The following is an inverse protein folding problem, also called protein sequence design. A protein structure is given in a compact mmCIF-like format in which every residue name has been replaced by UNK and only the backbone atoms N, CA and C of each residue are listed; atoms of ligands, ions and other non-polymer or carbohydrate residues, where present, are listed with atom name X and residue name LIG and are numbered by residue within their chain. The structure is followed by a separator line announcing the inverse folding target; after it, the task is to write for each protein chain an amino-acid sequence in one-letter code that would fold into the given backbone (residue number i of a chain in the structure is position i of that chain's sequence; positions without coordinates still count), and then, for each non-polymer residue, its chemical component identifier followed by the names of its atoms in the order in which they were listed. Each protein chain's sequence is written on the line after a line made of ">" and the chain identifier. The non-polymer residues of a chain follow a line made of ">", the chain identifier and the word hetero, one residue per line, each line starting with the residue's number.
data_IF_582899825752
#
_entry.id   IF_582899825752
#
_cell.length_a   1.000
_cell.length_b   1.000
_cell.length_c   1.000
_cell.angle_alpha   90.00
_cell.angle_beta   90.00
_cell.angle_gamma   90.00
#
_symmetry.space_group_name_H-M   'P 1'
#
loop_
_entity.id
_entity.type
_entity.pdbx_description
1 polymer ?
#
# COMPACT_ATOMS: atom_id res chain seq x y z
N UNK A 1 31.37 -11.47 -17.83
CA UNK A 1 32.07 -11.50 -16.46
C UNK A 1 32.00 -10.02 -16.17
N UNK A 2 32.84 -9.42 -17.02
CA UNK A 2 32.92 -8.07 -17.32
C UNK A 2 31.89 -6.86 -17.04
N UNK A 3 31.33 -7.53 -18.12
CA UNK A 3 29.82 -6.89 -18.26
C UNK A 3 28.89 -6.46 -16.97
N UNK A 4 28.27 -7.58 -16.21
CA UNK A 4 27.95 -7.47 -15.07
C UNK A 4 28.69 -6.83 -13.71
N UNK A 5 30.29 -6.71 -13.52
CA UNK A 5 30.71 -5.93 -12.61
C UNK A 5 30.62 -4.25 -12.88
N UNK A 6 31.03 -4.04 -14.87
CA UNK A 6 30.82 -2.58 -14.82
C UNK A 6 29.30 -2.31 -14.40
N UNK A 7 28.17 -3.50 -14.66
CA UNK A 7 26.46 -2.95 -14.43
C UNK A 7 26.60 -2.40 -12.80
N UNK A 8 26.96 -3.09 -11.86
CA UNK A 8 27.38 -3.32 -10.61
C UNK A 8 28.03 -1.73 -10.87
N UNK A 9 28.90 -1.56 -10.82
CA UNK A 9 29.82 -0.06 -10.21
C UNK A 9 28.90 0.77 -11.14
N UNK A 10 28.08 0.43 -11.89
CA UNK A 10 27.29 2.08 -12.57
C UNK A 10 25.84 1.79 -11.44
N UNK A 11 25.23 1.08 -11.50
CA UNK A 11 24.48 0.81 -10.13
C UNK A 11 24.88 1.27 -8.50
N UNK A 12 26.29 1.20 -8.21
CA UNK A 12 26.72 1.60 -7.27
C UNK A 12 26.78 3.56 -7.49
N UNK A 13 27.52 3.85 -8.55
CA UNK A 13 27.82 5.36 -8.93
C UNK A 13 25.78 5.97 -8.77
N UNK A 14 24.85 5.29 -9.33
CA UNK A 14 23.84 5.65 -9.69
C UNK A 14 22.97 5.88 -8.08
N UNK A 15 23.45 5.00 -7.48
CA UNK A 15 23.18 5.21 -6.15
C UNK A 15 24.03 6.35 -5.09
N UNK A 16 24.96 6.59 -4.88
CA UNK A 16 25.88 7.63 -4.61
C UNK A 16 25.81 8.91 -5.77
N UNK A 17 25.53 8.94 -6.56
CA UNK A 17 25.15 10.35 -7.18
C UNK A 17 23.62 11.09 -6.76
N UNK A 18 24.10 12.35 -6.63
CA UNK A 18 23.53 13.72 -6.58
C UNK A 18 22.06 13.56 -7.05
N UNK A 19 22.23 13.28 -8.63
CA UNK A 19 21.13 13.38 -9.86
C UNK A 19 20.33 12.33 -9.85
N UNK A 20 20.51 11.13 -9.55
CA UNK A 20 19.52 10.06 -8.83
C UNK A 20 18.87 9.75 -7.90
N UNK A 21 18.24 10.47 -7.38
CA UNK A 21 17.29 10.79 -6.51
C UNK A 21 15.98 9.93 -6.23
N UNK A 22 15.17 9.66 -7.97
CA UNK A 22 14.76 8.61 -7.30
C UNK A 22 14.89 7.11 -7.17
N UNK A 23 16.30 6.36 -7.99
CA UNK A 23 17.04 5.38 -7.48
C UNK A 23 16.87 5.51 -5.67
N UNK A 24 17.93 6.53 -5.31
CA UNK A 24 18.21 6.57 -3.99
C UNK A 24 16.90 6.18 -2.80
N UNK A 25 15.59 7.61 -3.26
CA UNK A 25 14.82 7.11 -2.68
C UNK A 25 13.43 5.76 -2.57
N UNK A 26 13.79 5.79 -4.12
CA UNK A 26 12.83 4.04 -3.90
C UNK A 26 13.82 3.10 -3.08
N UNK A 27 15.19 3.13 -2.87
CA UNK A 27 15.88 1.97 -2.02
C UNK A 27 15.68 2.51 -0.07
N UNK A 28 15.74 3.84 -0.54
CA UNK A 28 15.04 4.29 1.11
C UNK A 28 13.92 3.97 1.91
N UNK A 29 12.79 4.24 0.86
CA UNK A 29 11.54 4.24 1.17
C UNK A 29 10.79 2.15 0.85
N UNK A 30 11.98 1.74 0.59
CA UNK A 30 11.88 0.22 0.15
C UNK A 30 12.61 -0.52 1.67
N UNK A 31 13.40 -0.24 2.20
CA UNK A 31 13.94 -0.37 3.12
C UNK A 31 12.79 0.41 4.04
N UNK A 32 12.50 0.78 4.48
CA UNK A 32 11.30 1.75 5.48
C UNK A 32 10.28 0.85 5.20
N UNK A 33 9.79 0.56 4.35
CA UNK A 33 8.56 -0.19 3.60
C UNK A 33 8.16 -1.40 4.10
N UNK A 34 9.68 -2.24 3.93
CA UNK A 34 9.84 -3.70 4.59
C UNK A 34 9.70 -3.98 5.94
N UNK A 35 10.30 -2.66 6.94
CA UNK A 35 9.82 -3.25 8.37
C UNK A 35 8.13 -3.19 8.20
N UNK A 36 8.06 -1.95 7.99
CA UNK A 36 6.32 -1.66 8.14
C UNK A 36 5.52 -2.91 7.98
N UNK A 37 6.04 -3.36 6.88
CA UNK A 37 5.20 -4.67 6.06
C UNK A 37 5.40 -5.72 6.78
N UNK A 38 6.49 -5.97 7.14
CA UNK A 38 7.11 -7.53 8.13
C UNK A 38 6.05 -6.93 8.86
N UNK A 39 6.02 -6.23 9.96
CA UNK A 39 4.97 -6.24 10.97
C UNK A 39 3.58 -5.91 10.97
N UNK A 40 3.00 -5.29 9.94
CA UNK A 40 1.19 -5.47 9.59
C UNK A 40 1.42 -7.00 8.89
N UNK A 41 2.60 -7.34 8.05
CA UNK A 41 2.06 -8.84 7.64
C UNK A 41 1.78 -9.78 8.35
N UNK A 42 2.47 -10.01 9.57
CA UNK A 42 2.46 -10.62 10.62
C UNK A 42 1.20 -10.82 11.49
N UNK A 43 0.61 -9.72 11.66
CA UNK A 43 -0.60 -9.09 12.63
C UNK A 43 -1.95 -9.83 11.82
N UNK A 44 -1.54 -9.41 10.14
CA UNK A 44 -3.00 -9.50 9.23
C UNK A 44 -3.04 -10.97 9.17
N UNK A 45 -1.87 -12.15 8.97
CA UNK A 45 -1.91 -13.57 9.16
C UNK A 45 -2.54 -14.12 10.30
N UNK A 46 -2.09 -13.47 11.35
CA UNK A 46 -1.93 -14.15 12.93
C UNK A 46 -3.41 -14.22 13.46
N UNK A 47 -3.74 -13.26 13.11
CA UNK A 47 -5.35 -12.67 13.42
C UNK A 47 -6.70 -12.96 12.03
N UNK A 48 -5.91 -13.89 10.97
CA UNK A 48 -6.69 -14.51 9.68
C UNK A 48 -7.35 -12.87 9.35
N UNK A 49 -7.23 -12.13 9.07
CA UNK A 49 -7.90 -10.83 8.86
C UNK A 49 -7.54 -10.14 7.49
N UNK A 50 -6.95 -10.96 6.58
CA UNK A 50 -6.51 -10.67 5.31
C UNK A 50 -7.14 -10.22 4.31
N UNK A 51 -8.40 -10.95 4.17
CA UNK A 51 -9.82 -10.13 3.32
C UNK A 51 -9.87 -8.21 3.72
N UNK A 52 -9.91 -8.28 5.26
CA UNK A 52 -9.95 -7.07 5.61
C UNK A 52 -9.15 -6.00 4.96
N UNK A 53 -7.39 -6.60 5.11
CA UNK A 53 -6.76 -5.91 4.32
C UNK A 53 -6.39 -5.94 2.75
N UNK A 54 -6.99 -6.78 2.28
CA UNK A 54 -7.11 -6.41 0.92
C UNK A 54 -8.37 -5.84 0.15
N UNK A 55 -9.59 -5.55 0.85
CA UNK A 55 -10.72 -5.05 0.95
C UNK A 55 -10.57 -3.07 0.86
N UNK A 56 -9.86 -2.88 2.16
CA UNK A 56 -8.90 -1.61 2.37
C UNK A 56 -7.89 -1.05 1.59
N UNK A 57 -7.03 -2.27 0.86
CA UNK A 57 -6.01 -1.93 -0.25
C UNK A 57 -6.88 -1.24 -1.67
N UNK A 58 -8.17 -1.72 -2.03
CA UNK A 58 -8.85 -1.71 -3.10
C UNK A 58 -9.44 -0.66 -3.15
N UNK A 59 -10.51 -0.21 -1.85
CA UNK A 59 -10.89 1.12 -1.35
C UNK A 59 -9.76 2.36 -1.50
N UNK A 60 -8.58 1.93 -1.08
CA UNK A 60 -7.77 3.15 -1.34
C UNK A 60 -7.28 3.53 -2.29
N UNK A 61 -7.47 2.58 -3.74
CA UNK A 61 -6.66 2.80 -5.03
C UNK A 61 -8.12 3.72 -5.48
N UNK A 62 -9.41 3.61 -4.97
CA UNK A 62 -10.55 4.03 -5.45
C UNK A 62 -10.28 5.38 -5.09
N UNK A 63 -9.99 5.56 -3.85
CA UNK A 63 -9.35 6.99 -3.19
C UNK A 63 -8.83 7.96 -4.15
N UNK A 64 -7.61 7.34 -4.51
CA UNK A 64 -6.52 8.06 -5.31
C UNK A 64 -7.33 8.46 -6.05
N UNK A 65 -7.46 7.95 -7.26
CA UNK A 65 -8.37 7.83 -8.40
C UNK A 65 -9.75 8.72 -8.27
N UNK A 66 -10.34 9.27 -6.83
CA UNK A 66 -11.34 10.01 -6.56
C UNK A 66 -10.47 11.41 -6.64
N UNK A 67 -10.02 11.63 -5.15
CA UNK A 67 -8.71 12.62 -5.24
C UNK A 67 -8.39 13.19 -6.99
N UNK A 68 -7.67 12.65 -7.33
CA UNK A 68 -7.01 13.21 -8.70
C UNK A 68 -8.34 13.48 -9.96
N UNK A 69 -9.06 12.71 -9.80
CA UNK A 69 -10.84 13.48 -10.43
C UNK A 69 -11.12 14.60 -9.83
N UNK A 70 -11.28 15.07 -8.34
CA UNK A 70 -11.81 15.72 -7.66
C UNK A 70 -11.05 17.20 -7.98
N UNK A 71 -9.84 17.15 -7.79
CA UNK A 71 -8.52 17.79 -8.21
C UNK A 71 -8.31 18.19 -9.90
N UNK A 72 -8.71 17.10 -10.65
CA UNK A 72 -8.91 17.76 -11.91
C UNK A 72 -9.85 18.65 -12.44
N UNK A 73 -11.54 18.13 -11.46
CA UNK A 73 -12.39 18.83 -11.91
C UNK A 73 -13.06 19.97 -10.88
N UNK A 74 -12.73 20.39 -9.94
CA UNK A 74 -12.81 21.12 -9.47
C UNK A 74 -11.54 22.20 -8.64
N UNK A 75 -10.19 22.13 -9.31
CA UNK A 75 -9.44 23.19 -9.15
C UNK A 75 -8.71 23.06 -8.09
N UNK A 76 -9.49 22.11 -6.87
CA UNK A 76 -8.85 21.93 -5.83
C UNK A 76 -7.76 21.76 -5.13
N UNK A 77 -6.50 22.42 -4.87
CA UNK A 77 -5.40 22.26 -5.17
C UNK A 77 -4.87 21.44 -3.80
N UNK A 78 -5.75 21.51 -2.53
CA UNK A 78 -5.42 21.22 -2.08
C UNK A 78 -6.00 19.57 -1.81
N UNK A 79 -6.45 18.94 -2.50
CA UNK A 79 -6.55 17.52 -2.70
C UNK A 79 -5.85 17.07 -3.16
N UNK A 80 -4.82 16.48 -2.10
CA UNK A 80 -3.61 15.79 -2.95
C UNK A 80 -4.18 13.95 -2.96
N UNK A 81 -3.28 13.56 -3.93
CA UNK A 81 -3.65 11.67 -3.68
C UNK A 81 -3.65 11.73 -2.65
N UNK A 82 -2.09 11.88 -1.77
CA UNK A 82 -2.04 10.84 -0.46
C UNK A 82 -3.82 11.32 0.34
N UNK A 83 -4.38 12.57 0.33
CA UNK A 83 -5.36 12.77 0.93
C UNK A 83 -6.53 11.92 0.81
N UNK A 84 -6.37 11.59 -0.52
CA UNK A 84 -7.83 10.83 -0.86
C UNK A 84 -7.37 9.28 -0.68
N UNK A 85 -6.31 8.85 -0.63
CA UNK A 85 -6.30 7.41 0.15
C UNK A 85 -6.27 7.43 1.46
N UNK A 86 -5.69 7.93 2.18
CA UNK A 86 -5.73 8.52 3.58
C UNK A 86 -7.91 8.26 3.99
N UNK A 87 -8.35 9.27 2.97
CA UNK A 87 -9.88 9.39 3.47
C UNK A 87 -10.26 8.39 3.43
N UNK A 88 -10.45 7.51 1.93
CA UNK A 88 -10.20 6.37 1.48
C UNK A 88 -10.29 5.03 2.29
N UNK A 89 -9.24 4.79 3.27
CA UNK A 89 -8.67 4.26 4.23
C UNK A 89 -9.33 4.26 5.12
N UNK A 90 -9.64 5.07 6.06
CA UNK A 90 -10.27 5.09 6.50
C UNK A 90 -11.83 5.21 6.56
N UNK A 91 -12.39 5.44 5.70
CA UNK A 91 -13.76 5.15 5.37
C UNK A 91 -14.47 4.11 5.54
N UNK A 92 -13.38 3.01 5.05
CA UNK A 92 -13.04 1.34 4.15
C UNK A 92 -13.00 0.92 5.76
N UNK A 93 -11.58 1.26 6.68
CA UNK A 93 -12.10 0.62 8.18
C UNK A 93 -13.00 0.85 9.17
N UNK A 94 -13.88 2.32 8.78
CA UNK A 94 -14.66 2.51 9.50
C UNK A 94 -15.60 1.52 9.35
N UNK A 95 -15.80 1.14 8.41
CA UNK A 95 -17.59 0.71 7.28
C UNK A 95 -17.39 -0.76 7.97
N UNK A 96 -16.06 -1.83 7.20
CA UNK A 96 -15.53 -2.81 8.07
C UNK A 96 -15.97 -3.22 9.16
N UNK A 97 -14.96 -2.28 10.24
CA UNK A 97 -14.92 -1.75 11.60
C UNK A 97 -16.61 -2.77 12.09
N UNK A 98 -17.01 -1.61 11.80
CA UNK A 98 -18.84 -1.76 12.47
C UNK A 98 -19.46 -2.84 12.29
N UNK A 99 -19.37 -3.32 10.78
CA UNK A 99 -19.82 -4.39 10.13
C UNK A 99 -18.70 -6.53 10.94
N UNK A 100 -17.85 -5.75 11.39
CA UNK A 100 -16.61 -7.20 11.77
C UNK A 100 -16.66 -6.90 13.36
N UNK A 101 -17.63 -5.94 13.46
CA UNK A 101 -17.93 -5.54 15.42
C UNK A 101 -19.40 -6.60 15.47
N UNK A 102 -19.82 -6.52 14.74
CA UNK A 102 -21.37 -6.88 14.15
C UNK A 102 -21.13 -8.61 14.19
N UNK A 103 -20.21 -8.55 12.97
CA UNK A 103 -20.60 -9.89 12.35
C UNK A 103 -19.38 -11.34 13.38
N UNK A 104 -19.09 -10.88 14.33
CA UNK A 104 -18.25 -11.93 15.92
C UNK A 104 -17.80 -12.98 15.05
N UNK A 105 -17.74 -13.94 13.98
CA UNK A 105 -17.56 -15.01 14.13
C UNK A 105 -17.23 -15.59 12.42
N UNK A 106 -15.74 -15.97 12.51
CA UNK A 106 -15.18 -17.24 11.30
C UNK A 106 -15.14 -16.78 9.80
N UNK A 107 -15.66 -15.69 9.55
CA UNK A 107 -15.66 -15.48 8.08
C UNK A 107 -14.97 -15.50 7.13
N UNK A 108 -13.56 -14.84 7.56
CA UNK A 108 -12.03 -14.92 6.98
C UNK A 108 -11.77 -16.23 6.56
N UNK A 109 -12.15 -17.46 7.16
CA UNK A 109 -11.71 -18.41 7.15
C UNK A 109 -12.48 -19.42 5.52
N UNK A 110 -14.27 -18.97 6.02
CA UNK A 110 -14.80 -19.64 4.76
C UNK A 110 -14.29 -18.68 3.50
N UNK A 111 -14.58 -16.98 3.65
CA UNK A 111 -13.98 -16.41 2.00
C UNK A 111 -12.66 -16.47 1.85
N UNK A 112 -11.45 -16.99 2.71
CA UNK A 112 -10.41 -17.54 2.41
C UNK A 112 -10.04 -18.75 1.53
N UNK A 113 -11.50 -19.89 1.62
CA UNK A 113 -11.45 -21.00 1.24
C UNK A 113 -12.66 -21.25 -0.18
N UNK A 114 -13.14 -19.98 -0.68
CA UNK A 114 -13.88 -19.67 -1.45
C UNK A 114 -12.74 -19.28 -2.05
N UNK A 115 -12.27 -18.58 -2.36
CA UNK A 115 -10.90 -17.40 -3.03
C UNK A 115 -9.41 -18.06 -3.42
N UNK A 116 -9.62 -19.84 -3.04
CA UNK A 116 -8.72 -20.49 -2.79
C UNK A 116 -9.31 -21.51 -3.90
N UNK A 117 -10.41 -21.72 -4.06
CA UNK A 117 -11.04 -22.68 -5.48
C UNK A 117 -11.18 -22.32 -6.58
#
# INVERSE_FOLDING_TARGET
>A
MTDFLQGLGEFFDAVASPTTALVRNALIAGLIASVTFGIVGGFVVTRRISYIAAAISHSILGGIGASIFLSRSLDWSWCTPLLGSIVSALASALVIGMVSLKAKEREDTIIGAIWAT
#
